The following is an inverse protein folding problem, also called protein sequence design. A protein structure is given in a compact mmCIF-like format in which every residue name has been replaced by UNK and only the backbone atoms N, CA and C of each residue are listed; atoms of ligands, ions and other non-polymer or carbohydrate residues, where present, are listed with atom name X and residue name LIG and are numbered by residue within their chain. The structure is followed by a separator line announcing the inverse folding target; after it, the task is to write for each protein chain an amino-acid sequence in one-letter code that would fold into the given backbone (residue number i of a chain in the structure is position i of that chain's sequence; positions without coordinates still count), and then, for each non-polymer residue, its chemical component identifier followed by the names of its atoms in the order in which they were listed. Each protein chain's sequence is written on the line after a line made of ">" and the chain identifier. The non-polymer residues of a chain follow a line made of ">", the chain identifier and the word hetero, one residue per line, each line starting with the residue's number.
data_IF_866711728995
#
_entry.id   IF_866711728995
#
_cell.length_a   1.000
_cell.length_b   1.000
_cell.length_c   1.000
_cell.angle_alpha   90.00
_cell.angle_beta   90.00
_cell.angle_gamma   90.00
#
_symmetry.space_group_name_H-M   'P 1'
#
loop_
_entity.id
_entity.type
_entity.pdbx_description
1 polymer ?
#
# COMPACT_ATOMS: atom_id res chain seq x y z
N UNK A 1 14.14 -5.13 12.69
CA UNK A 1 13.07 -5.16 11.65
C UNK A 1 14.03 -5.16 9.95
N UNK A 2 13.99 -6.58 9.32
CA UNK A 2 14.69 -6.61 7.91
C UNK A 2 13.51 -5.65 6.96
N UNK A 3 14.80 -5.39 6.00
CA UNK A 3 14.10 -4.94 4.65
C UNK A 3 12.94 -5.68 4.06
N UNK A 4 12.51 -7.22 4.26
CA UNK A 4 12.08 -8.14 3.51
C UNK A 4 10.53 -7.63 4.70
N UNK A 5 11.02 -7.74 5.74
CA UNK A 5 9.56 -7.88 6.46
C UNK A 5 8.89 -6.15 6.75
N UNK A 6 10.08 -4.91 6.24
CA UNK A 6 8.85 -3.77 5.79
C UNK A 6 8.58 -3.85 4.27
N UNK A 7 9.19 -4.63 3.06
CA UNK A 7 8.42 -4.84 2.07
C UNK A 7 7.00 -5.34 2.41
N UNK A 8 7.10 -6.41 2.78
CA UNK A 8 5.69 -7.22 3.54
C UNK A 8 5.07 -6.58 3.92
N UNK A 9 5.31 -5.58 4.75
CA UNK A 9 4.04 -4.65 5.33
C UNK A 9 3.26 -3.49 4.77
N UNK A 10 4.55 -3.17 3.69
CA UNK A 10 4.28 -2.00 3.09
C UNK A 10 2.68 -2.65 1.66
N UNK A 11 2.99 -4.31 1.47
CA UNK A 11 2.39 -4.62 0.70
C UNK A 11 0.87 -4.89 1.08
N UNK A 12 1.13 -5.72 2.12
CA UNK A 12 -0.10 -5.78 2.83
C UNK A 12 -1.20 -4.20 2.81
N UNK A 13 -0.28 -3.58 3.28
CA UNK A 13 -0.95 -2.01 3.65
C UNK A 13 -1.57 -1.88 2.17
N UNK A 14 -1.17 -1.83 1.44
CA UNK A 14 -1.46 -1.32 -0.42
C UNK A 14 -2.28 -2.18 -0.87
N UNK A 15 -2.49 -3.56 -0.49
CA UNK A 15 -3.71 -4.39 -0.79
C UNK A 15 -4.91 -3.68 0.33
N UNK A 16 -4.77 -3.72 1.32
CA UNK A 16 -5.88 -3.52 2.65
C UNK A 16 -6.22 -2.70 1.80
N UNK A 17 -5.63 -1.46 1.78
CA UNK A 17 -6.15 0.05 1.08
C UNK A 17 -7.12 0.05 -0.06
N UNK A 18 -6.78 -0.37 -0.93
CA UNK A 18 -7.09 -0.85 -1.78
C UNK A 18 -8.47 -1.16 -2.05
N UNK A 19 -8.99 -2.76 -0.95
CA UNK A 19 -9.91 -3.36 -0.62
C UNK A 19 -10.79 -2.23 -0.09
N UNK A 20 -10.74 -1.19 1.27
CA UNK A 20 -11.59 -0.36 1.49
C UNK A 20 -11.46 0.47 0.76
N UNK A 21 -11.11 1.08 -0.24
CA UNK A 21 -11.42 2.01 -1.28
C UNK A 21 -12.50 1.40 -2.15
N UNK A 22 -12.51 -0.19 -2.70
CA UNK A 22 -12.96 -0.83 -3.34
C UNK A 22 -14.59 -0.33 -2.55
N UNK A 23 -14.32 -1.17 -1.41
CA UNK A 23 -15.53 -1.56 -0.48
C UNK A 23 -16.48 0.10 -0.45
N UNK A 24 -15.74 1.12 -0.02
CA UNK A 24 -16.43 2.21 0.18
C UNK A 24 -16.67 3.25 -0.89
N UNK A 25 -16.37 2.81 -2.47
CA UNK A 25 -16.30 3.26 -3.50
C UNK A 25 -18.03 2.33 -4.11
N UNK A 26 -17.76 1.10 -3.87
CA UNK A 26 -19.22 0.33 -4.12
C UNK A 26 -20.27 -0.40 -3.29
N UNK A 27 -20.03 0.53 -2.34
CA UNK A 27 -21.15 0.05 -1.03
C UNK A 27 -21.88 1.43 -0.99
N UNK A 28 -23.00 1.15 -1.39
CA UNK A 28 -24.39 1.79 -1.72
C UNK A 28 -24.67 2.43 -0.20
N UNK A 29 -24.44 1.84 0.66
CA UNK A 29 -24.79 2.53 2.18
C UNK A 29 -24.11 3.53 2.64
N UNK A 30 -22.78 4.29 1.91
CA UNK A 30 -22.01 5.06 2.07
C UNK A 30 -21.92 6.23 0.72
N UNK A 31 -23.28 5.96 0.22
CA UNK A 31 -23.37 7.38 -0.85
C UNK A 31 -24.00 8.40 -0.44
N UNK A 32 -23.12 9.53 -0.17
CA UNK A 32 -22.93 10.80 -0.36
C UNK A 32 -22.97 11.32 1.00
N UNK A 33 -22.49 10.88 2.27
CA UNK A 33 -21.88 11.16 3.58
C UNK A 33 -20.62 11.96 3.34
N UNK A 34 -20.05 13.15 3.85
CA UNK A 34 -18.96 13.54 4.32
C UNK A 34 -17.95 12.32 4.96
N UNK A 35 -18.37 11.40 5.94
CA UNK A 35 -16.86 10.52 6.18
C UNK A 35 -16.62 9.19 5.46
N UNK A 36 -17.63 9.39 4.48
CA UNK A 36 -17.21 8.28 3.17
C UNK A 36 -16.55 8.82 2.02
N UNK A 37 -16.56 10.22 1.51
CA UNK A 37 -15.44 11.07 0.60
C UNK A 37 -13.97 10.88 1.88
N UNK A 38 -14.49 10.94 2.82
CA UNK A 38 -13.03 11.13 3.74
C UNK A 38 -12.19 9.49 3.56
N UNK A 39 -13.20 8.41 4.01
CA UNK A 39 -12.62 7.22 3.88
C UNK A 39 -12.05 7.11 2.73
N UNK A 40 -12.71 7.53 1.77
CA UNK A 40 -12.23 6.93 -0.27
C UNK A 40 -11.14 7.90 -0.38
N UNK A 41 -11.12 9.09 0.15
CA UNK A 41 -9.51 10.04 -0.14
C UNK A 41 -8.49 9.26 0.63
N UNK A 42 -8.38 8.86 2.25
CA UNK A 42 -7.36 8.64 2.97
C UNK A 42 -6.79 6.81 2.93
N UNK A 43 -7.86 6.28 2.08
CA UNK A 43 -7.61 5.05 1.59
C UNK A 43 -7.35 5.54 0.12
N UNK A 44 -7.49 6.47 -0.34
CA UNK A 44 -6.58 6.08 -1.93
C UNK A 44 -5.40 6.74 -1.38
N UNK A 45 -5.01 8.11 -0.41
CA UNK A 45 -3.65 7.84 0.21
C UNK A 45 -3.13 7.59 0.48
N UNK A 46 -3.51 6.41 1.86
CA UNK A 46 -2.58 5.59 2.07
C UNK A 46 -2.36 4.64 1.49
N UNK A 47 -3.08 3.80 0.07
CA UNK A 47 -2.72 3.44 -0.94
C UNK A 47 -1.49 3.48 -1.76
N UNK A 48 -1.69 5.01 -2.31
CA UNK A 48 -0.70 5.71 -3.37
C UNK A 48 1.06 5.22 -2.32
N UNK A 49 0.57 5.84 -1.07
CA UNK A 49 1.91 5.99 0.10
C UNK A 49 2.45 4.22 0.40
N UNK A 50 1.59 3.63 0.42
CA UNK A 50 2.13 2.14 0.43
C UNK A 50 2.49 1.38 -0.74
N UNK A 51 2.15 1.94 -2.14
CA UNK A 51 2.52 1.41 -3.12
C UNK A 51 4.11 2.30 -3.19
N UNK A 52 4.05 3.45 -3.05
CA UNK A 52 5.57 3.74 -3.36
C UNK A 52 6.28 3.03 -2.23
N UNK A 53 6.17 2.81 -1.16
CA UNK A 53 6.75 1.86 0.02
C UNK A 53 6.77 0.61 -1.01
N UNK A 54 5.95 -0.17 -1.41
CA UNK A 54 6.30 -1.41 -2.27
C UNK A 54 7.43 -1.29 -3.08
N UNK A 55 7.56 -0.08 -3.82
CA UNK A 55 8.41 0.44 -5.33
C UNK A 55 9.62 0.38 -4.41
N UNK A 56 10.15 1.19 -3.37
CA UNK A 56 11.24 1.22 -2.83
C UNK A 56 12.27 0.36 -2.53
N UNK A 57 11.27 -0.55 -1.23
CA UNK A 57 11.86 -1.21 -0.29
C UNK A 57 11.95 -2.51 -1.89
N UNK A 58 10.97 -2.37 -2.26
CA UNK A 58 11.34 -3.61 -3.97
C UNK A 58 12.90 -3.29 -4.44
N UNK A 59 13.16 -2.11 -4.89
CA UNK A 59 14.30 -2.08 -5.42
C UNK A 59 15.33 -2.16 -4.78
N UNK A 60 15.04 -2.04 -3.36
CA UNK A 60 16.52 -1.51 -2.33
C UNK A 60 16.55 -3.65 -2.07
N UNK A 61 15.40 -4.46 -2.34
CA UNK A 61 15.66 -5.91 -1.88
C UNK A 61 16.20 -6.06 -3.01
N UNK A 62 15.88 -5.82 -4.42
CA UNK A 62 16.81 -6.14 -5.82
C UNK A 62 18.24 -5.83 -5.72
N UNK A 63 19.00 -5.00 -5.19
CA UNK A 63 20.14 -3.98 -5.41
C UNK A 63 20.82 -5.04 -4.27
N UNK A 64 19.97 -5.27 -3.02
CA UNK A 64 20.67 -6.40 -1.73
C UNK A 64 20.94 -8.12 -1.89
N UNK A 65 20.24 -8.04 -3.72
CA UNK A 65 20.46 -9.74 -3.57
C UNK A 65 21.23 -9.56 -4.95
N UNK A 66 21.74 -8.33 -5.68
CA UNK A 66 22.69 -8.24 -6.85
C UNK A 66 24.31 -7.87 -6.09
N UNK A 67 24.04 -7.27 -5.11
CA UNK A 67 25.24 -6.85 -4.10
C UNK A 67 25.77 -8.56 -3.54
N UNK A 68 24.96 -8.73 -2.87
CA UNK A 68 25.19 -10.49 -2.64
C UNK A 68 25.65 -11.68 -3.31
N UNK A 69 25.19 -11.40 -4.88
CA UNK A 69 25.95 -12.26 -5.63
C UNK A 69 27.03 -11.83 -6.76
N UNK A 70 27.27 -10.76 -6.15
CA UNK A 70 28.31 -10.24 -6.46
C UNK A 70 29.67 -10.02 -5.72
N UNK A 71 29.27 -10.87 -4.46
CA UNK A 71 30.03 -11.24 -3.53
C UNK A 71 30.34 -12.51 -3.79
#
# INVERSE_FOLDING_TARGET
>A
MTTTTRFYIALIAAIASVIVFILSTYTLSFGNGEPANFLQGFSGGLGFGSFLGVITYGIKLRKEKQERLAA
#
